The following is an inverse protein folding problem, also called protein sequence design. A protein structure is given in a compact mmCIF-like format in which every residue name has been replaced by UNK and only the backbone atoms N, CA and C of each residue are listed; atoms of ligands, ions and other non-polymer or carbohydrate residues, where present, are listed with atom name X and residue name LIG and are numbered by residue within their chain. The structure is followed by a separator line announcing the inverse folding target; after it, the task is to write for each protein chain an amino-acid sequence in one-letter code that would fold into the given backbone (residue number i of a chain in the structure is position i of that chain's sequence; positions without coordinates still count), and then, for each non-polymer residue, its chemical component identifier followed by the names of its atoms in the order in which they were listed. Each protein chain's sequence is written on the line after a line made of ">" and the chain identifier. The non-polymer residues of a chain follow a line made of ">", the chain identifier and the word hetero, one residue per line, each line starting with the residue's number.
data_IF_007717291382
#
_entry.id   IF_007717291382
#
_cell.length_a   1.000
_cell.length_b   1.000
_cell.length_c   1.000
_cell.angle_alpha   90.00
_cell.angle_beta   90.00
_cell.angle_gamma   90.00
#
_symmetry.space_group_name_H-M   'P 1'
#
loop_
_entity.id
_entity.type
_entity.pdbx_description
1 polymer ?
#
# COMPACT_ATOMS: atom_id res chain seq x y z
N UNK A 1 -40.54 13.51 22.82
CA UNK A 1 -39.92 12.77 21.71
C UNK A 1 -39.60 12.69 20.60
N UNK A 2 -38.68 13.31 20.69
CA UNK A 2 -37.97 13.79 19.20
C UNK A 2 -36.02 13.58 19.83
N UNK A 3 -35.88 13.83 20.75
CA UNK A 3 -34.98 14.56 21.26
C UNK A 3 -33.64 13.06 20.96
N UNK A 4 -34.50 11.47 21.48
CA UNK A 4 -33.47 10.29 21.54
C UNK A 4 -32.91 10.23 19.96
N UNK A 5 -33.59 10.27 19.14
CA UNK A 5 -32.84 9.76 17.61
C UNK A 5 -31.78 10.37 17.09
N UNK A 6 -31.52 11.71 17.32
CA UNK A 6 -30.04 12.05 17.08
C UNK A 6 -29.02 12.30 17.61
N UNK A 7 -29.30 11.85 18.79
CA UNK A 7 -28.36 11.64 19.60
C UNK A 7 -27.42 9.63 20.15
N UNK A 8 -28.32 8.73 19.62
CA UNK A 8 -27.77 7.97 19.50
C UNK A 8 -27.29 8.14 17.66
N UNK A 9 -27.69 8.32 17.03
CA UNK A 9 -27.58 8.98 15.36
C UNK A 9 -25.81 9.58 15.36
N UNK A 10 -25.19 10.28 16.49
CA UNK A 10 -24.42 10.98 16.89
C UNK A 10 -23.14 10.19 17.54
N UNK A 11 -23.72 9.74 18.59
CA UNK A 11 -23.02 8.66 19.12
C UNK A 11 -22.78 7.36 18.14
N UNK A 12 -23.65 6.87 17.24
CA UNK A 12 -23.19 5.39 16.62
C UNK A 12 -22.02 6.41 15.41
N UNK A 13 -22.57 7.60 14.80
CA UNK A 13 -21.44 8.05 13.95
C UNK A 13 -20.09 8.06 14.92
N UNK A 14 -20.13 9.05 16.06
CA UNK A 14 -18.27 8.93 16.50
C UNK A 14 -17.89 7.53 16.60
N UNK A 15 -18.91 6.54 17.48
CA UNK A 15 -17.73 5.44 17.85
C UNK A 15 -17.53 4.92 16.34
N UNK A 16 -18.06 5.23 15.09
CA UNK A 16 -18.27 4.63 13.92
C UNK A 16 -16.56 5.95 13.37
N UNK A 17 -16.46 7.16 13.74
CA UNK A 17 -15.70 8.09 13.42
C UNK A 17 -13.90 7.68 14.04
N UNK A 18 -14.08 6.70 15.39
CA UNK A 18 -12.84 6.54 16.43
C UNK A 18 -12.58 5.31 15.77
N UNK A 19 -13.59 4.56 15.51
CA UNK A 19 -13.33 3.10 14.89
C UNK A 19 -12.70 3.14 13.70
N UNK A 20 -13.15 4.46 13.01
CA UNK A 20 -12.35 4.33 11.81
C UNK A 20 -11.18 5.14 11.82
N UNK A 21 -11.00 6.07 12.31
CA UNK A 21 -9.50 6.80 12.40
C UNK A 21 -8.19 6.08 13.59
N UNK A 22 -9.06 4.75 14.26
CA UNK A 22 -8.35 3.93 14.38
C UNK A 22 -7.79 2.80 13.70
N UNK A 23 -8.76 2.61 12.52
CA UNK A 23 -8.52 1.76 11.44
C UNK A 23 -7.80 2.44 10.59
N UNK A 24 -7.76 3.49 10.29
CA UNK A 24 -6.80 4.30 9.79
C UNK A 24 -5.27 4.59 9.93
N UNK A 25 -5.09 4.99 11.47
CA UNK A 25 -3.85 4.71 12.29
C UNK A 25 -3.60 3.26 12.40
N UNK A 26 -4.24 2.27 12.17
CA UNK A 26 -3.91 1.20 12.24
C UNK A 26 -3.34 0.62 10.47
N UNK A 27 -4.26 1.28 9.40
CA UNK A 27 -3.90 1.81 8.33
C UNK A 27 -2.62 1.95 7.60
N UNK A 28 -2.62 3.58 8.34
CA UNK A 28 -1.30 4.14 8.57
C UNK A 28 0.41 3.44 8.97
N UNK A 29 -0.22 2.53 10.18
CA UNK A 29 0.73 2.40 10.90
C UNK A 29 0.74 0.70 10.59
N UNK A 30 0.12 0.12 9.32
CA UNK A 30 0.53 -1.70 8.78
C UNK A 30 1.02 -1.22 7.55
N UNK A 31 0.84 0.42 6.70
CA UNK A 31 1.60 0.87 5.61
C UNK A 31 2.57 1.08 5.92
N UNK A 32 3.40 2.00 7.03
CA UNK A 32 4.55 2.61 8.15
C UNK A 32 5.17 1.27 8.33
N UNK A 33 4.49 -0.16 8.99
CA UNK A 33 5.30 -1.31 9.01
C UNK A 33 5.64 -1.88 7.72
N UNK A 34 4.94 -1.53 6.71
CA UNK A 34 5.04 -2.10 5.20
C UNK A 34 6.32 -1.27 4.38
N UNK A 35 6.58 0.11 4.49
CA UNK A 35 7.52 0.75 4.65
C UNK A 35 8.77 0.66 5.30
N UNK A 36 9.02 0.29 6.35
CA UNK A 36 9.81 -0.17 7.34
C UNK A 36 10.21 -0.97 7.21
N UNK A 37 9.54 -2.24 7.00
CA UNK A 37 10.06 -3.55 6.44
C UNK A 37 10.79 -3.39 5.07
N UNK A 38 10.60 -2.87 4.18
CA UNK A 38 11.20 -2.78 2.76
C UNK A 38 12.49 -1.97 3.14
N UNK A 39 12.29 -1.02 3.89
CA UNK A 39 13.27 -0.26 4.29
C UNK A 39 14.79 -1.18 5.06
N UNK A 40 14.17 -2.23 6.16
CA UNK A 40 14.91 -2.69 6.85
C UNK A 40 15.40 -4.25 6.15
N UNK A 41 15.08 -4.64 4.56
CA UNK A 41 15.04 -5.02 3.86
C UNK A 41 16.54 -4.11 3.17
N UNK A 42 16.58 -3.24 2.94
CA UNK A 42 18.00 -2.53 2.36
C UNK A 42 19.19 -2.89 3.52
N UNK A 43 18.77 -2.81 4.94
CA UNK A 43 20.04 -2.77 5.84
C UNK A 43 20.27 -4.38 5.74
N UNK A 44 19.42 -5.40 5.90
CA UNK A 44 19.97 -6.70 6.37
C UNK A 44 20.22 -7.75 4.75
N UNK A 45 19.95 -7.11 3.97
CA UNK A 45 20.30 -8.19 2.50
C UNK A 45 21.83 -8.16 2.11
N UNK A 46 22.25 -8.74 2.83
CA UNK A 46 23.61 -9.24 1.80
C UNK A 46 23.35 -10.48 1.05
N UNK A 47 21.96 -10.68 0.56
CA UNK A 47 21.78 -11.53 -0.56
C UNK A 47 22.39 -11.58 -1.61
N UNK A 48 23.34 -12.49 -1.91
CA UNK A 48 23.72 -12.61 -3.19
C UNK A 48 22.67 -12.17 -4.42
N UNK A 49 23.54 -11.35 -5.63
CA UNK A 49 22.20 -11.11 -6.40
C UNK A 49 22.36 -12.35 -7.03
N UNK A 50 21.21 -12.84 -7.47
CA UNK A 50 21.00 -13.97 -8.23
C UNK A 50 21.84 -13.67 -10.21
N UNK A 51 22.55 -13.53 -10.38
CA UNK A 51 23.18 -13.80 -11.72
C UNK A 51 22.12 -14.40 -12.90
N UNK A 52 21.59 -15.45 -12.31
CA UNK A 52 20.52 -16.17 -13.33
C UNK A 52 19.04 -16.16 -13.31
N UNK A 53 18.51 -15.79 -12.29
CA UNK A 53 16.93 -15.22 -12.38
C UNK A 53 17.20 -14.19 -10.80
N UNK A 54 17.19 -12.99 -12.21
CA UNK A 54 16.86 -11.67 -12.01
C UNK A 54 15.27 -11.27 -11.74
N UNK A 55 14.53 -12.17 -11.77
CA UNK A 55 12.79 -11.70 -11.34
C UNK A 55 12.42 -12.63 -10.76
N UNK A 56 13.24 -12.70 -9.42
CA UNK A 56 12.25 -14.24 -8.93
C UNK A 56 10.45 -14.13 -8.23
N UNK A 57 10.06 -12.86 -8.32
CA UNK A 57 8.92 -12.83 -8.51
C UNK A 57 8.06 -12.33 -9.13
N UNK A 58 8.70 -13.24 -10.51
CA UNK A 58 7.98 -12.44 -11.70
C UNK A 58 7.18 -11.48 -12.31
N UNK A 59 7.69 -10.19 -11.52
CA UNK A 59 6.89 -9.16 -11.82
C UNK A 59 6.83 -8.06 -13.40
N UNK A 60 7.87 -8.76 -13.97
CA UNK A 60 8.02 -8.81 -15.12
C UNK A 60 7.81 -9.88 -16.44
N UNK A 61 7.05 -10.76 -15.93
CA UNK A 61 6.78 -12.28 -16.45
C UNK A 61 6.13 -11.66 -17.79
N UNK A 62 5.57 -11.10 -17.90
CA UNK A 62 4.68 -10.27 -19.34
C UNK A 62 5.56 -9.65 -20.21
N UNK A 63 6.70 -9.25 -19.67
CA UNK A 63 8.28 -8.90 -20.74
C UNK A 63 8.78 -9.98 -21.53
N UNK A 64 8.31 -11.38 -20.56
CA UNK A 64 9.42 -12.16 -21.14
C UNK A 64 8.57 -13.12 -22.33
N UNK A 65 7.68 -12.87 -22.09
CA UNK A 65 6.47 -13.80 -22.98
C UNK A 65 6.00 -13.20 -24.54
N UNK A 66 6.85 -11.74 -24.76
CA UNK A 66 6.24 -11.17 -25.95
C UNK A 66 7.21 -11.48 -27.26
N UNK A 67 6.37 -12.33 -28.05
CA UNK A 67 6.97 -13.06 -28.90
C UNK A 67 6.19 -11.86 -30.06
N UNK A 68 6.97 -12.32 -31.53
CA UNK A 68 7.31 -11.65 -32.49
C UNK A 68 5.75 -11.73 -32.90
N UNK A 69 4.94 -12.87 -32.84
CA UNK A 69 3.78 -12.99 -33.58
C UNK A 69 2.84 -12.38 -32.28
N UNK A 70 2.57 -11.37 -31.18
CA UNK A 70 2.27 -10.92 -30.43
C UNK A 70 2.05 -9.53 -31.06
N UNK A 71 3.31 -9.33 -31.67
CA UNK A 71 3.66 -7.90 -32.01
C UNK A 71 2.78 -7.30 -33.51
N UNK A 72 3.49 -8.07 -34.63
CA UNK A 72 3.27 -8.57 -36.10
C UNK A 72 1.68 -8.74 -36.19
N UNK A 73 1.36 -10.32 -35.62
CA UNK A 73 -0.07 -11.11 -36.20
C UNK A 73 -0.34 -11.13 -37.71
N UNK A 74 0.17 -11.43 -38.80
CA UNK A 74 -0.07 -11.69 -39.89
C UNK A 74 -1.54 -12.60 -39.87
N UNK A 75 -2.66 -12.09 -40.21
CA UNK A 75 -3.72 -13.38 -40.21
C UNK A 75 -3.61 -14.29 -41.87
N UNK A 76 -4.23 -15.23 -41.61
CA UNK A 76 -4.29 -16.39 -42.48
C UNK A 76 -4.34 -16.54 -43.94
N UNK A 77 -5.20 -15.09 -44.34
CA UNK A 77 -5.43 -15.24 -45.68
C UNK A 77 -4.48 -14.00 -46.44
N UNK A 78 -3.49 -13.48 -45.59
CA UNK A 78 -2.44 -12.63 -46.14
C UNK A 78 -1.35 -12.55 -45.55
N UNK A 79 -0.49 -13.54 -45.62
CA UNK A 79 0.71 -13.65 -45.01
C UNK A 79 1.99 -13.55 -45.99
N UNK A 80 2.85 -13.24 -45.58
CA UNK A 80 4.44 -12.71 -45.97
C UNK A 80 4.89 -13.84 -46.43
N UNK A 81 5.96 -14.05 -47.55
CA UNK A 81 6.71 -15.77 -48.05
C UNK A 81 7.06 -16.01 -46.86
N UNK A 82 7.32 -17.05 -46.54
CA UNK A 82 8.04 -17.73 -45.74
C UNK A 82 9.45 -17.61 -45.04
N UNK A 83 10.33 -17.46 -46.13
CA UNK A 83 11.82 -16.94 -45.87
C UNK A 83 11.31 -15.80 -45.48
N UNK A 84 10.81 -14.49 -45.47
CA UNK A 84 10.78 -13.45 -45.01
C UNK A 84 10.10 -13.57 -43.88
N UNK A 85 9.26 -13.66 -43.35
CA UNK A 85 8.59 -14.29 -41.88
C UNK A 85 9.66 -14.52 -41.28
N UNK A 86 10.44 -16.24 -41.74
CA UNK A 86 11.28 -16.54 -40.39
C UNK A 86 12.33 -15.55 -40.87
N UNK A 87 13.04 -15.05 -41.03
CA UNK A 87 14.06 -13.70 -41.03
C UNK A 87 13.55 -12.57 -40.36
N UNK A 88 12.76 -12.07 -40.45
CA UNK A 88 11.96 -10.87 -39.53
C UNK A 88 11.77 -12.02 -37.95
N UNK A 89 10.95 -12.09 -37.88
CA UNK A 89 11.03 -13.00 -36.49
C UNK A 89 12.45 -13.17 -36.44
N UNK A 90 13.95 -13.48 -36.63
CA UNK A 90 15.08 -13.95 -36.07
C UNK A 90 15.56 -12.35 -36.00
N UNK A 91 15.50 -11.38 -36.69
CA UNK A 91 15.99 -10.68 -37.27
C UNK A 91 15.11 -9.99 -35.47
N UNK A 92 13.99 -9.86 -35.78
CA UNK A 92 13.18 -8.80 -34.15
C UNK A 92 14.07 -9.54 -33.22
N UNK A 93 14.04 -10.94 -32.97
CA UNK A 93 14.25 -10.93 -31.77
C UNK A 93 16.08 -10.73 -31.14
N UNK A 94 16.79 -10.84 -32.62
CA UNK A 94 18.35 -10.06 -32.00
C UNK A 94 18.25 -8.92 -31.77
N UNK A 95 17.66 -7.91 -32.46
CA UNK A 95 17.57 -6.74 -31.87
C UNK A 95 17.02 -6.22 -30.69
N UNK A 96 15.90 -6.77 -30.47
CA UNK A 96 15.25 -6.59 -29.16
C UNK A 96 16.12 -6.87 -28.11
N UNK A 97 17.13 -8.29 -28.20
CA UNK A 97 18.26 -8.73 -27.31
C UNK A 97 18.82 -7.53 -27.35
N UNK A 98 19.84 -7.04 -28.31
CA UNK A 98 20.92 -6.21 -28.39
C UNK A 98 20.85 -4.83 -27.79
N UNK A 99 19.48 -4.37 -28.30
CA UNK A 99 19.44 -2.79 -27.61
C UNK A 99 18.82 -2.88 -26.30
N UNK A 100 18.48 -3.69 -25.91
CA UNK A 100 18.25 -4.36 -24.19
C UNK A 100 19.14 -4.41 -23.71
N UNK A 101 20.06 -5.07 -23.75
CA UNK A 101 22.03 -4.85 -23.70
C UNK A 101 22.76 -3.82 -23.27
N UNK A 102 22.61 -2.74 -24.56
CA UNK A 102 23.00 -1.91 -25.16
C UNK A 102 22.67 -0.34 -24.18
N UNK A 103 21.55 -0.63 -23.76
CA UNK A 103 20.62 0.56 -23.13
C UNK A 103 21.13 0.10 -21.82
N UNK A 104 20.89 -1.21 -21.28
CA UNK A 104 21.10 -1.71 -19.80
C UNK A 104 22.61 -1.72 -19.46
N UNK A 105 23.70 -1.51 -20.70
CA UNK A 105 24.95 -1.60 -20.02
C UNK A 105 25.26 0.32 -20.08
N UNK A 106 24.76 1.55 -20.82
CA UNK A 106 24.73 2.49 -20.86
C UNK A 106 24.48 3.20 -19.78
N UNK A 107 22.96 2.96 -19.32
CA UNK A 107 22.08 3.50 -17.90
C UNK A 107 21.71 2.95 -17.38
N UNK A 108 21.95 1.54 -17.13
CA UNK A 108 21.11 -0.20 -15.89
C UNK A 108 21.64 0.77 -14.68
N UNK A 109 23.38 1.14 -14.64
CA UNK A 109 24.19 2.14 -13.41
C UNK A 109 23.77 3.31 -13.17
N UNK A 110 23.33 4.11 -13.46
CA UNK A 110 22.90 5.71 -13.51
C UNK A 110 21.27 5.33 -12.52
N UNK A 111 20.14 4.48 -13.29
CA UNK A 111 18.87 4.07 -12.97
C UNK A 111 19.18 3.64 -11.49
N UNK A 112 19.97 2.59 -11.55
CA UNK A 112 20.31 1.76 -10.28
C UNK A 112 20.82 2.76 -8.80
N UNK A 113 21.81 3.91 -9.01
CA UNK A 113 21.81 4.65 -8.37
C UNK A 113 20.63 5.68 -7.75
N UNK A 114 19.93 6.17 -8.97
CA UNK A 114 18.83 7.08 -8.81
C UNK A 114 18.14 6.30 -7.91
N UNK A 115 17.66 5.03 -7.99
CA UNK A 115 16.77 3.91 -7.50
C UNK A 115 17.40 4.18 -5.57
N UNK A 116 18.44 4.10 -5.91
CA UNK A 116 19.12 4.06 -4.49
C UNK A 116 19.34 5.48 -3.70
N UNK A 117 19.38 6.60 -4.00
CA UNK A 117 18.59 7.64 -3.51
C UNK A 117 17.91 8.07 -2.74
N UNK A 118 16.91 7.54 -3.92
CA UNK A 118 14.84 7.75 -3.54
C UNK A 118 14.81 7.13 -2.40
N UNK A 119 15.38 5.90 -2.43
CA UNK A 119 14.90 4.71 -0.88
C UNK A 119 15.55 5.35 0.08
N UNK A 120 16.83 5.65 -0.32
CA UNK A 120 17.49 6.32 0.96
C UNK A 120 16.80 7.79 1.59
N UNK A 121 16.23 8.79 0.69
CA UNK A 121 15.52 9.79 0.75
C UNK A 121 14.53 9.05 1.60
N UNK A 122 13.76 8.46 1.26
CA UNK A 122 12.29 8.13 1.58
C UNK A 122 12.88 7.64 3.06
N UNK A 123 13.46 6.84 3.41
CA UNK A 123 14.24 6.42 4.45
C UNK A 123 14.33 7.27 5.80
N UNK A 124 15.17 8.18 5.17
CA UNK A 124 15.53 9.87 5.91
C UNK A 124 14.11 9.82 6.25
N UNK A 125 13.07 10.71 5.55
CA UNK A 125 12.32 11.27 5.92
C UNK A 125 11.47 10.59 7.09
N UNK A 126 11.26 8.88 6.86
CA UNK A 126 10.73 8.33 7.52
C UNK A 126 11.09 8.71 8.86
N UNK A 127 11.95 8.16 9.01
CA UNK A 127 12.11 8.03 10.68
C UNK A 127 12.72 9.64 10.97
N UNK A 128 13.01 10.54 10.28
CA UNK A 128 13.15 11.75 11.17
C UNK A 128 11.58 12.86 11.17
N UNK A 129 10.78 12.77 10.14
CA UNK A 129 9.42 13.21 10.27
C UNK A 129 8.18 12.66 10.52
N UNK A 130 8.33 11.66 9.96
CA UNK A 130 7.11 10.47 10.18
C UNK A 130 6.96 10.09 10.88
N UNK A 131 7.88 9.23 11.70
CA UNK A 131 7.91 8.80 12.81
C UNK A 131 6.99 9.46 14.40
N UNK A 132 8.01 10.64 14.47
CA UNK A 132 7.54 11.29 15.25
C UNK A 132 6.42 12.15 15.64
N UNK A 133 5.75 12.49 13.91
CA UNK A 133 3.99 13.19 14.08
C UNK A 133 3.67 12.00 14.44
N UNK A 134 3.81 10.61 13.86
CA UNK A 134 2.81 9.11 14.56
C UNK A 134 3.00 9.37 15.73
N UNK A 135 3.78 9.66 16.28
CA UNK A 135 3.84 9.42 18.10
C UNK A 135 2.91 10.61 18.40
N UNK A 136 3.26 12.07 18.13
CA UNK A 136 2.38 13.15 18.71
C UNK A 136 0.50 12.91 18.67
N UNK A 137 0.64 12.48 16.94
CA UNK A 137 -0.80 11.74 16.86
C UNK A 137 -1.31 11.01 17.82
N UNK A 138 -0.34 9.97 18.28
CA UNK A 138 -0.95 8.52 19.14
C UNK A 138 -1.24 9.45 20.37
N UNK A 139 -0.54 10.16 20.65
CA UNK A 139 -0.49 10.92 22.23
C UNK A 139 -1.96 11.82 22.20
N UNK A 140 -2.42 12.59 21.30
CA UNK A 140 -3.64 13.31 21.36
C UNK A 140 -5.08 12.66 21.21
N UNK A 141 -4.42 11.69 20.36
CA UNK A 141 -5.52 10.73 20.03
C UNK A 141 -6.06 10.10 21.64
N UNK A 142 -4.85 9.44 22.25
CA UNK A 142 -5.40 8.92 23.82
C UNK A 142 -5.67 9.44 24.30
N UNK A 143 -5.12 10.93 24.60
CA UNK A 143 -6.32 12.34 25.39
C UNK A 143 -7.51 12.51 24.81
N UNK A 144 -7.95 12.40 24.03
CA UNK A 144 -9.13 12.08 23.31
C UNK A 144 -10.05 11.54 23.57
N UNK A 145 -9.43 9.78 23.49
CA UNK A 145 -9.82 8.86 24.10
C UNK A 145 -10.42 9.10 25.56
N UNK A 146 -9.48 9.52 26.55
CA UNK A 146 -10.06 9.53 27.65
C UNK A 146 -11.08 10.51 28.10
N UNK A 147 -10.72 11.71 27.54
CA UNK A 147 -11.76 12.95 27.48
C UNK A 147 -13.27 12.26 27.03
N UNK A 148 -13.37 11.73 26.24
CA UNK A 148 -14.10 10.92 25.31
C UNK A 148 -15.19 10.07 26.49
N UNK A 149 -13.74 9.01 27.27
CA UNK A 149 -14.58 8.02 28.31
C UNK A 149 -14.85 8.91 29.53
N UNK A 150 -14.46 9.28 29.62
CA UNK A 150 -14.94 10.65 30.94
C UNK A 150 -16.35 11.05 30.95
N UNK A 151 -16.50 11.90 29.90
CA UNK A 151 -17.46 12.14 29.33
C UNK A 151 -19.22 11.32 29.21
N UNK A 152 -18.71 10.20 29.19
CA UNK A 152 -19.76 9.42 28.76
C UNK A 152 -20.12 8.72 29.89
N UNK A 153 -19.19 8.53 30.99
CA UNK A 153 -18.97 7.93 32.48
C UNK A 153 -19.81 9.07 33.51
N UNK A 154 -19.72 10.29 33.02
CA UNK A 154 -20.30 11.57 33.97
C UNK A 154 -21.50 11.83 33.71
N UNK A 155 -21.93 11.53 32.29
CA UNK A 155 -23.34 12.19 31.53
C UNK A 155 -24.13 11.39 31.34
N UNK A 156 -23.71 10.43 30.48
CA UNK A 156 -24.34 9.65 29.55
C UNK A 156 -24.57 8.15 30.82
N UNK A 157 -23.82 7.60 31.31
CA UNK A 157 -24.11 6.60 32.18
C UNK A 157 -25.34 6.72 33.59
N UNK A 158 -25.16 8.11 33.54
CA UNK A 158 -25.84 8.27 34.92
C UNK A 158 -27.59 8.89 34.62
N UNK A 159 -27.78 8.81 33.23
CA UNK A 159 -28.92 9.15 32.35
C UNK A 159 -29.19 8.03 32.15
N UNK A 160 -28.58 6.94 31.69
CA UNK A 160 -29.29 5.73 31.10
C UNK A 160 -29.63 5.00 32.37
N UNK A 161 -28.84 4.66 33.36
CA UNK A 161 -28.87 4.70 34.56
C UNK A 161 -30.65 4.92 35.30
N UNK A 162 -30.76 5.87 35.51
CA UNK A 162 -32.19 7.02 35.65
C UNK A 162 -32.80 6.29 34.56
N UNK A 163 -33.22 6.46 33.56
CA UNK A 163 -34.00 6.04 32.12
C UNK A 163 -34.28 4.42 32.76
N UNK A 164 -33.60 3.90 32.87
CA UNK A 164 -33.31 2.07 33.09
C UNK A 164 -34.47 1.72 34.41
N UNK A 165 -34.12 2.68 35.76
CA UNK A 165 -35.15 2.52 36.75
C UNK A 165 -36.27 2.95 36.30
N UNK A 166 -36.38 4.11 35.66
CA UNK A 166 -37.61 4.39 35.51
C UNK A 166 -38.65 2.66 34.80
N UNK A 167 -38.06 2.35 33.49
CA UNK A 167 -38.75 1.20 32.95
C UNK A 167 -39.01 -0.47 33.95
N UNK A 168 -37.70 -0.43 34.98
CA UNK A 168 -37.80 -1.52 36.04
C UNK A 168 -38.81 -1.57 36.85
N UNK A 169 -39.35 -0.17 37.32
CA UNK A 169 -40.42 0.19 37.92
C UNK A 169 -41.91 -0.46 37.28
N UNK A 170 -41.88 -0.80 35.96
CA UNK A 170 -43.39 -1.14 35.51
C UNK A 170 -42.59 -2.89 35.32
N UNK A 171 -41.84 -3.15 35.68
CA UNK A 171 -41.57 -5.20 35.65
C UNK A 171 -42.65 -5.29 36.51
N UNK A 172 -43.69 -6.31 35.88
CA UNK A 172 -44.33 -6.80 37.33
C UNK A 172 -43.83 -8.51 37.23
#
# INVERSE_FOLDING_TARGET
>A
MVIGESSYKLLFTEECLIKTLSSIFKQCRNFFFLISRMSEQQASTSEEVDLVNRDPNSINAHLGSLWFNDVIAEPDGIHSIDCVWKLSSKCFELWKKLCYIIMTTCCGMCIAAEWGCEFAYIAFYHIWFITPCMKVLEINCGVCQKIYSLCINCCMYPLCEACGAIFNAFKK
#
